data_IF_034449990998
#
_entry.id   IF_034449990998
#
_cell.length_a   1.000
_cell.length_b   1.000
_cell.length_c   1.000
_cell.angle_alpha   90.00
_cell.angle_beta   90.00
_cell.angle_gamma   90.00
#
_symmetry.space_group_name_H-M   'P 1'
#
loop_
_entity.id
_entity.type
_entity.pdbx_description
1 polymer ?
#
# COMPACT_ATOMS: atom_id res chain seq x y z
N UNK A 1 -13.48 2.70 -12.97
CA UNK A 1 -12.29 1.09 -12.64
C UNK A 1 -11.64 1.55 -11.85
N UNK A 2 -11.18 0.80 -11.03
CA UNK A 2 -9.97 1.06 -9.60
C UNK A 2 -9.00 0.38 -10.18
N UNK A 3 -8.38 1.86 -10.37
CA UNK A 3 -6.88 2.20 -10.22
C UNK A 3 -5.76 1.73 -9.05
N UNK A 4 -6.75 1.62 -8.20
CA UNK A 4 -5.99 1.33 -6.64
C UNK A 4 -5.45 -0.04 -6.82
N UNK A 5 -6.55 -1.50 -7.37
CA UNK A 5 -6.08 -2.69 -7.89
C UNK A 5 -5.18 -2.50 -8.83
N UNK A 6 -4.69 -2.03 -9.55
CA UNK A 6 -4.52 -2.35 -10.94
C UNK A 6 -2.60 -1.41 -10.18
N UNK A 7 -2.59 -0.50 -10.09
CA UNK A 7 -1.14 -0.04 -8.61
C UNK A 7 -0.77 -0.81 -7.70
N UNK A 8 -1.96 -1.45 -6.71
CA UNK A 8 -1.71 -2.41 -5.90
C UNK A 8 -0.64 -3.67 -6.44
N UNK A 9 -1.39 -4.05 -7.54
CA UNK A 9 -0.69 -5.44 -8.25
C UNK A 9 0.81 -4.98 -8.52
N UNK A 10 0.85 -3.91 -8.96
CA UNK A 10 2.10 -3.48 -9.85
C UNK A 10 3.03 -3.28 -8.39
N UNK A 11 2.73 -2.51 -7.65
CA UNK A 11 3.39 -2.69 -6.12
C UNK A 11 3.78 -4.01 -5.59
N UNK A 12 2.62 -4.73 -5.88
CA UNK A 12 3.25 -6.12 -5.05
C UNK A 12 4.47 -6.70 -6.13
N UNK A 13 4.39 -6.92 -7.02
CA UNK A 13 5.40 -7.37 -7.81
C UNK A 13 6.41 -6.96 -7.65
N UNK A 14 6.20 -5.44 -7.53
CA UNK A 14 7.88 -4.92 -7.16
C UNK A 14 8.18 -5.22 -6.33
N UNK A 15 7.56 -5.37 -5.19
CA UNK A 15 7.61 -5.06 -3.64
C UNK A 15 8.35 -6.48 -3.58
N UNK A 16 7.74 -7.37 -4.18
CA UNK A 16 8.39 -9.00 -4.01
C UNK A 16 9.82 -9.26 -4.32
N UNK A 17 9.66 -8.36 -5.53
CA UNK A 17 11.57 -8.74 -6.34
C UNK A 17 12.33 -7.64 -5.06
N UNK A 18 12.18 -6.94 -4.70
CA UNK A 18 13.23 -5.65 -3.46
C UNK A 18 13.10 -6.17 -2.62
N UNK A 19 12.08 -7.44 -1.86
CA UNK A 19 12.15 -7.63 -0.37
C UNK A 19 12.34 -9.21 -0.32
N UNK A 20 12.91 -9.17 0.70
CA UNK A 20 13.15 -10.94 0.86
C UNK A 20 11.79 -11.64 1.07
N UNK A 21 11.82 -12.51 0.65
CA UNK A 21 10.33 -13.62 0.38
C UNK A 21 9.72 -13.64 1.82
N UNK A 22 10.51 -13.40 2.82
CA UNK A 22 9.67 -13.95 4.43
C UNK A 22 8.99 -12.92 4.39
N UNK A 23 9.81 -11.52 4.43
CA UNK A 23 9.28 -9.84 5.04
C UNK A 23 8.32 -9.18 3.67
N UNK A 24 8.41 -9.76 2.81
CA UNK A 24 7.02 -9.82 1.51
C UNK A 24 5.95 -10.28 2.54
N UNK A 25 5.72 -11.70 2.65
CA UNK A 25 5.50 -12.72 3.23
C UNK A 25 4.39 -11.60 4.25
N UNK A 26 5.13 -11.05 5.23
CA UNK A 26 4.69 -11.24 6.51
C UNK A 26 3.90 -9.46 6.81
N UNK A 27 4.82 -8.97 5.82
CA UNK A 27 4.16 -7.40 6.06
C UNK A 27 3.21 -6.79 4.76
N UNK A 28 3.81 -7.19 3.47
CA UNK A 28 3.24 -6.69 2.55
C UNK A 28 1.56 -8.10 2.43
N UNK A 29 1.89 -8.73 1.96
CA UNK A 29 0.70 -9.84 2.00
C UNK A 29 -0.42 -9.86 2.55
N UNK A 30 -0.10 -9.68 4.01
CA UNK A 30 -1.79 -9.25 5.00
C UNK A 30 -2.08 -8.18 4.41
N UNK A 31 -1.63 -6.98 3.82
CA UNK A 31 -2.08 -5.75 3.64
C UNK A 31 -3.25 -6.00 2.76
N UNK A 32 -4.34 -5.00 2.88
CA UNK A 32 -5.59 -4.95 1.77
C UNK A 32 -5.47 -3.53 1.10
N UNK A 33 -5.43 -3.49 -0.36
CA UNK A 33 -5.92 -2.14 -0.93
C UNK A 33 -7.33 -2.15 -0.69
N UNK A 34 -7.47 -0.60 -0.79
CA UNK A 34 -9.12 -0.49 -1.06
C UNK A 34 -8.89 1.31 -1.52
N UNK A 35 -10.26 1.31 -2.02
CA UNK A 35 -10.80 2.63 -2.50
C UNK A 35 -10.62 4.17 -1.24
N UNK A 36 -10.07 5.08 -1.65
CA UNK A 36 -10.26 6.20 -0.47
C UNK A 36 -11.04 6.42 -0.05
N UNK A 37 -11.34 7.14 0.77
CA UNK A 37 -12.59 7.06 1.64
C UNK A 37 -12.97 8.65 0.89
N UNK A 38 -11.85 9.68 0.19
CA UNK A 38 -11.99 10.64 -0.29
C UNK A 38 -13.12 11.05 -1.24
N UNK A 39 -13.84 12.05 -1.38
CA UNK A 39 -14.94 12.46 -2.60
C UNK A 39 -14.08 12.52 -4.16
N UNK A 40 -12.72 12.71 -3.80
CA UNK A 40 -11.98 13.13 -5.48
C UNK A 40 -11.11 11.36 -5.81
N UNK A 41 -11.38 10.73 -5.13
CA UNK A 41 -11.23 9.07 -5.31
C UNK A 41 -9.34 9.12 -6.15
N UNK A 42 -9.04 9.97 -4.89
CA UNK A 42 -7.03 10.01 -5.87
C UNK A 42 -6.40 9.15 -4.48
N UNK A 43 -5.79 8.84 -4.55
CA UNK A 43 -4.93 7.89 -3.21
C UNK A 43 -5.41 6.15 -3.60
N UNK A 44 -4.76 6.21 -2.34
CA UNK A 44 -5.21 4.37 -2.05
C UNK A 44 -5.03 4.21 -0.74
N UNK A 45 -6.12 3.64 0.02
CA UNK A 45 -5.91 3.42 1.37
C UNK A 45 -5.42 1.70 1.23
N UNK A 46 -5.01 1.10 2.42
CA UNK A 46 -3.89 0.27 2.64
C UNK A 46 -4.53 0.01 4.24
N UNK A 47 -5.00 -0.91 4.27
CA UNK A 47 -5.53 -1.66 5.75
C UNK A 47 -5.05 -2.54 5.88
N UNK A 48 -4.62 -2.57 7.36
CA UNK A 48 -3.21 -3.45 8.09
C UNK A 48 -4.18 -4.28 8.97
N UNK A 49 -3.59 -5.52 9.66
CA UNK A 49 -4.32 -6.36 10.31
C UNK A 49 -4.00 -6.03 11.69
N UNK A 50 -3.34 -5.20 12.17
CA UNK A 50 -3.12 -4.88 13.62
C UNK A 50 -2.33 -3.31 13.71
N UNK A 51 -2.29 -3.00 14.75
CA UNK A 51 -1.93 -1.72 15.02
C UNK A 51 -0.07 -1.60 14.97
N UNK A 52 0.37 -2.92 15.21
CA UNK A 52 2.09 -2.79 14.90
C UNK A 52 2.22 -3.14 13.45
N UNK A 53 1.12 -3.75 13.19
CA UNK A 53 1.70 -4.27 11.34
C UNK A 53 1.46 -2.96 10.56
N UNK A 54 1.00 -1.63 11.24
CA UNK A 54 0.39 -0.80 10.66
C UNK A 54 1.61 0.53 10.83
N UNK A 55 2.05 0.18 12.23
CA UNK A 55 3.43 0.97 12.49
C UNK A 55 4.52 0.58 11.25
N UNK A 56 4.64 -0.74 11.51
CA UNK A 56 6.21 -1.09 10.36
C UNK A 56 5.95 -1.08 9.24
N UNK A 57 4.55 -0.84 8.37
CA UNK A 57 4.14 -0.52 7.45
C UNK A 57 4.88 1.05 7.28
N UNK A 58 4.56 2.09 8.06
CA UNK A 58 4.10 3.30 7.68
C UNK A 58 5.98 3.62 8.02
N UNK A 59 6.48 2.56 9.25
CA UNK A 59 8.49 3.44 9.43
C UNK A 59 9.11 2.87 8.38
N UNK A 60 8.62 1.62 7.21
CA UNK A 60 9.38 1.14 6.51
C UNK A 60 9.16 1.12 4.99
N UNK A 61 7.84 1.16 4.77
CA UNK A 61 7.34 0.45 3.53
C UNK A 61 6.36 1.54 2.83
N UNK A 62 5.74 2.41 3.10
CA UNK A 62 5.09 3.28 3.18
C UNK A 62 5.57 3.97 2.22
N UNK A 63 6.99 4.71 2.40
CA UNK A 63 7.50 6.09 1.52
C UNK A 63 7.77 5.32 0.24
N UNK A 64 8.16 3.50 0.35
CA UNK A 64 8.33 2.88 -1.20
C UNK A 64 7.56 2.99 -1.93
N UNK A 65 6.02 2.76 -0.75
CA UNK A 65 4.94 2.48 -1.74
C UNK A 65 4.69 4.02 -2.54
N UNK A 66 4.87 5.07 -1.47
CA UNK A 66 4.49 6.83 -2.11
C UNK A 66 5.38 6.62 -3.41
N UNK A 67 6.80 6.46 -2.98
CA UNK A 67 7.55 6.49 -4.79
C UNK A 67 7.35 5.66 -5.86
N UNK A 68 6.68 4.28 -5.58
CA UNK A 68 6.10 3.60 -6.78
C UNK A 68 4.64 4.35 -7.56
N UNK A 69 3.98 5.01 -5.95
CA UNK A 69 2.79 5.59 -6.77
C UNK A 69 3.04 6.96 -7.69
N UNK A 70 3.99 7.45 -7.27
CA UNK A 70 4.78 8.48 -7.90
C UNK A 70 4.59 8.39 -9.47
N UNK A 71 5.80 7.17 -9.45
CA UNK A 71 6.08 6.77 -10.78
C UNK A 71 4.99 6.20 -11.25
N UNK A 72 4.34 5.41 -11.15
CA UNK A 72 2.98 5.00 -11.81
C UNK A 72 1.75 5.64 -12.42
N UNK A 73 1.56 7.04 -11.92
CA UNK A 73 0.52 7.77 -11.70
C UNK A 73 1.25 9.22 -12.20
N UNK A 74 2.60 8.98 -13.00
CA UNK A 74 3.11 10.63 -12.65
C UNK A 74 2.80 11.96 -11.96
N UNK A 75 2.58 11.38 -10.55
CA UNK A 75 1.99 12.45 -9.60
C UNK A 75 1.94 11.91 -8.38
N UNK A 76 2.43 12.62 -7.23
CA UNK A 76 2.23 11.82 -5.60
C UNK A 76 1.15 11.63 -5.42
N UNK A 77 1.23 10.35 -4.74
CA UNK A 77 0.05 9.64 -4.59
C UNK A 77 0.07 9.27 -2.79
N UNK A 78 -1.74 9.84 -2.55
CA UNK A 78 -1.81 10.04 -1.19
C UNK A 78 -2.06 8.69 -0.39
N UNK A 79 -1.51 8.29 0.34
CA UNK A 79 -1.97 6.80 0.83
C UNK A 79 -2.14 7.15 2.67
N UNK A 80 -3.07 6.58 2.38
CA UNK A 80 -3.86 6.58 3.63
C UNK A 80 -3.75 5.25 4.26
N UNK A 81 -3.43 4.86 5.44
CA UNK A 81 -2.50 3.62 6.28
C UNK A 81 -3.84 3.48 7.36
N UNK A 82 -5.03 2.47 7.34
CA UNK A 82 -5.91 2.32 8.41
C UNK A 82 -5.67 0.48 9.12
N UNK A 83 -6.72 0.21 9.79
CA UNK A 83 -6.87 -0.77 10.80
C UNK A 83 -8.35 -1.79 10.31
N UNK A 84 -8.09 -3.01 9.70
CA UNK A 84 -8.85 -3.99 9.58
C UNK A 84 -9.65 -3.53 10.65
N UNK A 85 -11.04 -3.67 10.56
CA UNK A 85 -12.22 -4.16 11.50
C UNK A 85 -11.57 -5.44 12.18
N UNK A 86 -12.36 -5.20 13.93
CA UNK A 86 -11.69 -6.21 14.85
C UNK A 86 -12.54 -7.13 14.59
#
# INVERSE_FOLDING_TARGET
>A
MPQCAAFWTHCLSCLEQELPSQQFKTWIVPLRAEEPSGEDGAGLRLVAPSNFHRQWLRDRYLRRIEELGEEYFGAPLVIEVGLAPA
#
